data_IF_837680252068
#
_entry.id   IF_837680252068
#
_cell.length_a   1.000
_cell.length_b   1.000
_cell.length_c   1.000
_cell.angle_alpha   90.00
_cell.angle_beta   90.00
_cell.angle_gamma   90.00
#
_symmetry.space_group_name_H-M   'P 1'
#
loop_
_entity.id
_entity.type
_entity.pdbx_description
1 polymer ?
#
# COMPACT_ATOMS: atom_id res chain seq x y z
N UNK A 1 -9.35 -12.99 18.42
CA UNK A 1 -9.08 -12.64 17.48
C UNK A 1 -8.00 -11.60 17.37
N UNK A 2 -6.63 -11.77 17.58
CA UNK A 2 -5.73 -10.46 18.03
C UNK A 2 -5.38 -9.99 16.75
N UNK A 3 -5.81 -8.41 17.07
CA UNK A 3 -5.37 -7.42 15.63
C UNK A 3 -3.92 -7.19 15.89
N UNK A 4 -3.02 -7.94 15.41
CA UNK A 4 -1.62 -7.03 15.30
C UNK A 4 -1.60 -6.12 14.39
N UNK A 5 -2.04 -4.87 15.04
CA UNK A 5 -2.03 -3.41 15.06
C UNK A 5 -0.85 -3.30 14.74
N UNK A 6 0.00 -3.81 13.88
CA UNK A 6 1.40 -3.65 13.88
C UNK A 6 2.18 -2.13 12.95
N UNK A 7 2.14 -1.64 13.03
CA UNK A 7 3.15 -0.64 12.21
C UNK A 7 3.99 -1.28 11.49
N UNK A 8 3.81 -2.03 10.36
CA UNK A 8 4.94 -3.19 9.58
C UNK A 8 5.90 -2.07 9.25
N UNK A 9 7.44 -2.20 8.95
CA UNK A 9 8.43 -1.19 8.88
C UNK A 9 8.85 -1.67 6.93
N UNK A 10 8.52 -1.07 6.32
CA UNK A 10 8.13 -0.90 5.10
C UNK A 10 9.76 -0.71 4.13
N UNK A 11 10.29 0.40 5.22
CA UNK A 11 11.86 0.00 4.45
C UNK A 11 12.67 0.50 5.58
N UNK A 12 13.99 0.59 5.50
CA UNK A 12 15.32 1.30 5.88
C UNK A 12 16.65 1.54 5.57
N UNK A 13 17.01 2.98 5.71
CA UNK A 13 18.23 3.21 5.23
C UNK A 13 19.34 4.21 5.94
N UNK A 14 20.32 4.06 5.76
CA UNK A 14 21.55 5.14 6.87
C UNK A 14 21.13 6.39 5.57
N UNK A 15 21.15 7.39 6.13
CA UNK A 15 21.70 9.05 5.28
C UNK A 15 23.24 9.24 5.60
N UNK A 16 23.77 9.72 4.73
CA UNK A 16 25.36 9.98 5.59
C UNK A 16 25.61 11.10 4.39
N UNK A 17 25.96 12.27 5.00
CA UNK A 17 26.80 13.32 4.35
C UNK A 17 28.44 13.40 4.47
N UNK A 18 29.35 12.97 3.80
CA UNK A 18 30.69 13.40 3.79
C UNK A 18 31.01 14.70 4.29
N UNK A 19 30.65 15.61 4.83
CA UNK A 19 30.59 16.94 5.37
C UNK A 19 30.68 17.23 6.66
N UNK A 20 31.98 18.15 7.65
CA UNK A 20 31.67 18.34 8.72
C UNK A 20 30.59 19.44 9.21
N UNK A 21 30.68 19.55 10.81
CA UNK A 21 29.88 20.36 11.23
C UNK A 21 28.16 20.46 10.63
N UNK A 22 27.77 21.91 10.55
CA UNK A 22 26.20 21.72 10.31
C UNK A 22 26.05 21.43 9.00
N UNK A 23 26.87 21.04 8.14
CA UNK A 23 26.54 20.85 6.36
C UNK A 23 26.77 19.55 6.75
N UNK A 24 26.95 18.52 7.69
CA UNK A 24 26.87 16.85 7.55
C UNK A 24 25.85 16.39 8.30
N UNK A 25 24.58 17.85 8.77
CA UNK A 25 23.70 17.94 9.23
C UNK A 25 22.55 17.52 8.39
N UNK A 26 21.58 16.56 7.81
CA UNK A 26 20.62 16.22 6.90
C UNK A 26 19.11 16.13 7.38
N UNK A 27 18.32 16.31 6.75
CA UNK A 27 16.91 16.15 7.14
C UNK A 27 16.44 15.34 6.06
N UNK A 28 15.34 14.78 6.54
CA UNK A 28 14.74 13.66 5.35
C UNK A 28 13.16 14.03 5.55
N UNK A 29 12.35 13.93 4.37
CA UNK A 29 11.19 14.33 4.19
C UNK A 29 10.67 13.20 3.13
N UNK A 30 9.21 13.01 2.75
CA UNK A 30 8.34 12.54 1.96
C UNK A 30 7.34 13.40 1.51
N UNK A 31 6.64 12.80 0.38
CA UNK A 31 5.15 13.91 0.10
C UNK A 31 4.41 13.54 1.00
N UNK A 32 3.57 14.68 1.70
CA UNK A 32 2.57 14.47 2.75
C UNK A 32 1.42 13.94 2.30
N UNK A 33 0.51 13.83 0.99
CA UNK A 33 -0.64 13.29 0.57
C UNK A 33 -0.43 11.47 0.62
N UNK A 34 0.68 11.18 1.32
CA UNK A 34 0.76 9.59 1.37
C UNK A 34 0.38 8.83 2.57
N UNK A 35 0.07 7.77 3.00
CA UNK A 35 -0.46 6.92 4.03
C UNK A 35 1.15 6.50 4.53
N UNK A 36 2.80 7.26 4.80
CA UNK A 36 3.24 7.00 5.32
C UNK A 36 4.20 7.96 5.97
N UNK A 37 5.04 7.81 6.74
CA UNK A 37 5.27 8.56 7.62
C UNK A 37 6.99 7.85 7.55
N UNK A 38 8.32 8.92 7.73
CA UNK A 38 9.44 8.72 8.10
C UNK A 38 10.08 8.40 9.50
N UNK A 39 10.13 8.07 10.35
CA UNK A 39 10.80 7.29 11.32
C UNK A 39 12.40 7.87 11.87
N UNK A 40 13.34 8.55 11.70
CA UNK A 40 14.33 8.99 12.35
C UNK A 40 14.61 7.31 13.35
N UNK A 41 15.49 7.49 13.52
CA UNK A 41 16.28 6.37 14.28
C UNK A 41 17.54 6.49 14.61
N UNK A 42 18.75 5.56 15.39
CA UNK A 42 19.66 5.85 15.55
C UNK A 42 20.45 5.48 14.60
N UNK A 43 21.88 6.17 14.85
CA UNK A 43 22.91 6.48 13.24
C UNK A 43 22.24 7.45 12.24
N UNK A 44 21.51 8.00 11.98
CA UNK A 44 20.84 8.48 11.09
C UNK A 44 20.13 7.88 9.77
N UNK A 45 19.77 6.83 10.82
CA UNK A 45 18.84 5.74 9.89
C UNK A 45 17.54 6.08 9.60
N UNK A 46 16.40 6.12 8.59
CA UNK A 46 15.30 6.53 8.40
C UNK A 46 14.55 5.39 8.02
N UNK A 47 13.40 5.24 9.09
CA UNK A 47 12.58 4.17 8.74
C UNK A 47 11.06 4.40 8.06
N UNK A 48 10.87 4.10 6.93
CA UNK A 48 9.90 4.25 6.69
C UNK A 48 8.42 3.53 7.10
N UNK A 49 7.43 3.58 7.61
CA UNK A 49 6.49 3.10 8.51
C UNK A 49 5.11 3.54 7.64
N UNK A 50 3.96 2.68 7.89
CA UNK A 50 2.48 2.94 7.54
C UNK A 50 2.25 3.55 8.61
N UNK A 51 1.17 4.62 8.19
CA UNK A 51 0.91 5.79 9.29
C UNK A 51 -1.12 5.04 9.11
N UNK A 52 -1.76 4.35 8.75
CA UNK A 52 -2.98 3.82 8.60
C UNK A 52 -2.94 2.59 7.57
N UNK A 53 -3.78 1.93 7.74
CA UNK A 53 -4.14 0.73 7.29
C UNK A 53 -3.86 0.76 5.74
N UNK A 54 -3.49 -0.07 5.01
CA UNK A 54 -3.10 -0.08 3.14
C UNK A 54 -4.22 -1.26 2.93
N UNK A 55 -4.91 -1.05 1.90
CA UNK A 55 -6.02 -1.65 1.17
C UNK A 55 -5.91 -1.42 -0.43
N UNK A 56 -5.40 -2.87 -0.89
CA UNK A 56 -4.98 -3.43 -2.15
C UNK A 56 -6.10 -3.06 -3.04
N UNK A 57 -7.18 -3.20 -2.86
CA UNK A 57 -8.59 -2.72 -3.44
C UNK A 57 -8.50 -1.27 -3.68
N UNK A 58 -8.21 -0.89 -3.31
CA UNK A 58 -8.16 1.01 -2.77
C UNK A 58 -6.89 1.23 -3.83
N UNK A 59 -5.93 0.79 -3.47
CA UNK A 59 -4.36 1.34 -3.89
C UNK A 59 -3.53 0.47 -4.02
N UNK A 60 -3.25 -0.21 -4.95
CA UNK A 60 -1.98 -1.18 -4.58
C UNK A 60 -0.43 -0.71 -5.68
N UNK A 61 -0.10 0.32 -5.52
CA UNK A 61 0.94 0.89 -5.48
C UNK A 61 0.84 2.45 -5.34
N UNK A 62 2.23 2.54 -4.53
CA UNK A 62 2.47 3.49 -3.91
C UNK A 62 4.21 3.95 -4.60
N UNK A 63 4.05 5.37 -5.02
CA UNK A 63 5.53 6.15 -5.28
C UNK A 63 5.91 6.81 -4.66
N UNK A 64 7.11 6.45 -3.79
CA UNK A 64 7.72 7.64 -2.98
C UNK A 64 8.77 8.17 -2.69
N UNK A 65 8.75 9.19 -2.78
CA UNK A 65 10.50 10.21 -3.40
C UNK A 65 10.91 10.62 -2.04
N UNK A 66 12.20 10.01 -1.21
CA UNK A 66 12.46 10.84 -0.29
C UNK A 66 13.40 11.66 -0.37
N UNK A 67 13.18 13.15 -0.04
CA UNK A 67 14.14 14.24 -0.32
C UNK A 67 14.67 14.32 1.03
N UNK A 68 16.22 14.55 0.96
CA UNK A 68 17.57 14.46 1.62
C UNK A 68 17.89 15.92 1.72
N UNK A 69 17.90 17.00 2.28
CA UNK A 69 17.92 18.12 2.41
C UNK A 69 19.49 18.41 3.68
N UNK A 70 20.35 18.82 3.15
CA UNK A 70 21.53 19.57 3.91
C UNK A 70 20.90 20.69 4.73
N UNK A 71 21.90 21.49 5.94
CA UNK A 71 21.58 22.32 6.95
C UNK A 71 22.85 23.34 6.14
N UNK A 72 23.49 23.15 5.01
CA UNK A 72 24.47 24.20 4.26
C UNK A 72 23.67 25.59 3.94
N UNK A 73 24.49 26.31 3.47
CA UNK A 73 24.30 28.13 3.21
C UNK A 73 24.89 28.14 1.67
N UNK A 74 24.58 27.80 0.49
CA UNK A 74 23.23 26.93 0.28
C UNK A 74 22.83 26.00 0.47
N UNK A 75 21.32 25.55 0.33
CA UNK A 75 21.21 23.94 0.77
C UNK A 75 20.71 23.45 -0.57
N UNK A 76 21.57 22.22 0.06
CA UNK A 76 21.35 21.63 -1.24
C UNK A 76 20.34 20.19 -1.04
N UNK A 77 20.03 19.57 -2.44
CA UNK A 77 18.50 18.14 -1.79
C UNK A 77 19.19 17.14 -2.79
N UNK A 78 19.08 16.06 -2.24
CA UNK A 78 18.51 14.89 -3.36
C UNK A 78 17.40 14.18 -2.98
N UNK A 79 16.94 13.16 -4.24
CA UNK A 79 15.67 12.55 -4.14
C UNK A 79 16.55 11.13 -4.54
N UNK A 80 15.59 10.62 -4.03
CA UNK A 80 15.42 9.14 -4.05
C UNK A 80 13.73 8.38 -4.12
N UNK A 81 13.58 7.87 -4.79
CA UNK A 81 12.52 7.29 -5.32
C UNK A 81 12.06 5.80 -4.90
N UNK A 82 11.20 5.49 -4.22
CA UNK A 82 10.81 4.15 -3.90
C UNK A 82 9.40 3.52 -4.35
N UNK A 83 9.39 2.50 -4.85
CA UNK A 83 8.43 2.11 -5.38
C UNK A 83 7.33 0.75 -4.35
N UNK A 84 6.60 1.31 -3.42
CA UNK A 84 5.98 0.01 -2.73
C UNK A 84 4.67 -0.48 -3.35
N UNK A 85 4.87 -1.73 -3.13
CA UNK A 85 3.87 -2.55 -3.98
C UNK A 85 3.27 -3.36 -2.80
N UNK A 86 1.77 -3.11 -2.56
CA UNK A 86 0.87 -3.62 -1.74
C UNK A 86 0.30 -5.31 -1.86
N UNK A 87 0.83 -5.81 -0.84
CA UNK A 87 0.39 -7.73 -0.97
C UNK A 87 -1.23 -7.52 -1.41
N UNK A 88 -1.41 -8.83 -1.86
CA UNK A 88 -2.79 -8.80 -2.08
C UNK A 88 -2.62 -9.89 -0.65
N UNK A 89 -4.36 -9.76 0.26
CA UNK A 89 -4.61 -10.58 0.93
C UNK A 89 -5.85 -11.22 0.70
N UNK A 90 -6.21 -12.08 0.49
CA UNK A 90 -7.42 -12.66 0.16
C UNK A 90 -9.03 -12.30 1.70
N UNK A 91 -9.25 -11.15 1.78
CA UNK A 91 -10.04 -10.43 2.40
C UNK A 91 -11.49 -10.11 1.75
N UNK A 92 -11.49 -10.15 0.80
CA UNK A 92 -13.17 -10.38 0.09
C UNK A 92 -13.19 -11.41 -0.33
N UNK A 93 -14.51 -12.10 0.46
CA UNK A 93 -15.42 -13.07 -0.36
C UNK A 93 -16.54 -12.83 -1.55
N UNK A 94 -16.14 -14.08 -2.32
CA UNK A 94 -17.05 -13.65 -3.61
C UNK A 94 -18.87 -13.17 -3.44
N UNK A 95 -18.93 -12.36 -3.96
CA UNK A 95 -20.37 -11.82 -4.13
C UNK A 95 -21.43 -12.12 -5.15
N UNK A 96 -22.24 -12.40 -4.74
CA UNK A 96 -22.99 -12.76 -5.67
C UNK A 96 -23.70 -11.90 -6.51
N UNK A 97 -24.07 -11.79 -7.62
CA UNK A 97 -25.12 -10.73 -8.21
C UNK A 97 -26.12 -9.95 -7.80
N UNK A 98 -27.07 -11.19 -7.42
CA UNK A 98 -28.68 -11.10 -6.66
C UNK A 98 -28.48 -11.97 -5.46
N UNK A 99 -29.26 -11.19 -4.41
CA UNK A 99 -29.17 -11.66 -3.03
C UNK A 99 -30.24 -13.04 -3.49
N UNK A 100 -31.17 -13.43 -4.28
CA UNK A 100 -31.63 -14.82 -4.48
C UNK A 100 -31.88 -14.57 -6.15
N UNK A 101 -31.96 -16.12 -6.66
CA UNK A 101 -32.56 -15.65 -7.98
C UNK A 101 -33.94 -16.92 -8.08
N UNK A 102 -34.75 -16.11 -8.68
CA UNK A 102 -35.87 -17.64 -8.98
C UNK A 102 -36.07 -17.47 -10.54
N UNK A 103 -35.60 -18.94 -10.80
CA UNK A 103 -35.58 -19.19 -12.04
C UNK A 103 -36.85 -20.17 -12.72
N UNK A 104 -37.62 -19.95 -13.77
CA UNK A 104 -38.73 -20.60 -14.68
C UNK A 104 -38.36 -21.63 -15.10
N UNK A 105 -38.86 -22.99 -15.35
CA UNK A 105 -38.79 -23.73 -16.09
C UNK A 105 -40.22 -24.59 -16.55
N UNK A 106 -40.46 -25.01 -18.04
CA UNK A 106 -41.32 -25.33 -18.65
C UNK A 106 -41.54 -27.09 -18.05
N UNK A 107 -42.66 -27.77 -17.42
CA UNK A 107 -42.98 -28.73 -16.96
C UNK A 107 -42.57 -29.81 -18.14
N UNK A 108 -42.78 -29.67 -19.77
CA UNK A 108 -42.41 -30.58 -20.49
C UNK A 108 -40.50 -30.20 -21.09
N UNK A 109 -39.66 -29.96 -20.17
CA UNK A 109 -38.43 -29.25 -20.69
C UNK A 109 -38.19 -30.22 -21.16
N UNK A 110 -37.26 -30.56 -22.35
CA UNK A 110 -36.17 -31.63 -22.85
C UNK A 110 -34.95 -31.40 -21.95
N UNK A 111 -34.19 -32.71 -21.71
CA UNK A 111 -33.18 -33.14 -21.14
C UNK A 111 -32.29 -32.30 -21.03
N UNK A 112 -31.49 -31.63 -20.28
CA UNK A 112 -30.15 -31.30 -20.57
C UNK A 112 -30.63 -29.40 -20.89
N UNK A 113 -32.04 -29.42 -20.85
CA UNK A 113 -31.89 -27.63 -20.84
C UNK A 113 -31.26 -26.89 -20.04
N UNK A 114 -30.68 -25.87 -20.54
CA UNK A 114 -29.98 -24.50 -19.33
C UNK A 114 -31.12 -23.37 -18.74
N UNK A 115 -31.28 -23.93 -17.92
CA UNK A 115 -32.00 -22.91 -16.88
C UNK A 115 -31.35 -21.53 -16.87
N UNK A 116 -30.51 -20.92 -16.64
CA UNK A 116 -29.99 -20.32 -16.27
C UNK A 116 -28.65 -20.13 -16.00
N UNK A 117 -27.35 -19.12 -15.86
CA UNK A 117 -26.28 -18.83 -15.35
C UNK A 117 -26.40 -17.87 -14.19
N UNK A 118 -25.71 -18.39 -13.29
CA UNK A 118 -25.42 -17.13 -12.06
C UNK A 118 -23.91 -16.97 -11.74
N UNK A 119 -24.02 -16.07 -11.57
CA UNK A 119 -22.36 -15.09 -11.45
C UNK A 119 -22.40 -14.27 -10.33
N UNK A 120 -21.00 -14.75 -9.65
CA UNK A 120 -20.17 -14.24 -8.23
C UNK A 120 -18.88 -13.19 -8.70
N UNK A 121 -18.77 -12.23 -8.04
CA UNK A 121 -17.70 -11.40 -8.43
C UNK A 121 -16.29 -11.43 -6.76
N UNK A 122 -15.71 -11.82 -7.16
CA UNK A 122 -14.58 -11.29 -6.18
C UNK A 122 -13.84 -10.15 -6.18
N UNK A 123 -13.68 -9.31 -5.61
CA UNK A 123 -12.51 -7.83 -5.80
C UNK A 123 -10.85 -7.93 -5.39
N UNK A 124 -10.60 -9.37 -4.55
CA UNK A 124 -9.57 -9.64 -4.78
C UNK A 124 -8.50 -10.18 -5.65
N UNK A 125 -7.34 -9.51 -5.74
CA UNK A 125 -7.17 -9.82 -7.06
C UNK A 125 -5.45 -9.10 -7.44
#
# INVERSE_FOLDING_TARGET
>A
MEAREGKERVWRQSVSDPDSGDNGKTVCSIQDDLPFFLKPSVENFYTLVTNTALDRETRSEYNITITVTDLGTPRLKTQHSITVLVSDVNDNAPTFTQSSYTLFVPENNSPALHIGTISATDRDS
#
